data_IF_897759111568
#
_entry.id   IF_897759111568
#
_cell.length_a   1.000
_cell.length_b   1.000
_cell.length_c   1.000
_cell.angle_alpha   90.00
_cell.angle_beta   90.00
_cell.angle_gamma   90.00
#
_symmetry.space_group_name_H-M   'P 1'
#
loop_
_entity.id
_entity.type
_entity.pdbx_description
1 polymer ?
#
# COMPACT_ATOMS: atom_id res chain seq x y z
N UNK A 1 4.62 19.58 -23.36
CA UNK A 1 3.84 18.77 -24.21
C UNK A 1 3.30 17.36 -22.92
N UNK A 2 2.38 17.12 -22.02
CA UNK A 2 2.27 16.35 -21.23
C UNK A 2 2.25 14.90 -21.84
N UNK A 3 3.31 14.38 -21.20
CA UNK A 3 3.32 12.84 -21.72
C UNK A 3 2.12 12.19 -20.71
N UNK A 4 1.65 11.49 -22.67
CA UNK A 4 0.09 10.21 -21.34
C UNK A 4 -0.19 9.12 -22.72
N UNK A 5 -0.69 8.40 -22.17
CA UNK A 5 -1.27 6.92 -22.58
C UNK A 5 -2.84 7.50 -22.53
N UNK A 6 -3.07 6.96 -23.60
CA UNK A 6 -5.04 7.24 -24.16
C UNK A 6 -5.62 6.06 -24.44
N UNK A 7 -6.40 5.69 -23.20
CA UNK A 7 -7.25 4.34 -23.67
C UNK A 7 -8.16 4.74 -24.92
N UNK A 8 -8.26 4.56 -26.07
CA UNK A 8 -8.70 4.64 -27.46
C UNK A 8 -10.08 4.07 -27.53
N UNK A 9 -10.65 2.75 -27.08
CA UNK A 9 -11.12 1.69 -27.42
C UNK A 9 -11.43 0.58 -26.08
N UNK A 10 -12.57 0.67 -25.65
CA UNK A 10 -12.59 -0.65 -25.06
C UNK A 10 -13.37 0.03 -23.77
N UNK A 11 -13.95 -1.11 -23.24
CA UNK A 11 -14.73 -0.89 -21.57
C UNK A 11 -13.79 -0.10 -20.67
N UNK A 12 -13.98 0.96 -19.71
CA UNK A 12 -13.28 1.37 -18.83
C UNK A 12 -11.95 0.14 -18.21
N UNK A 13 -11.18 0.80 -17.55
CA UNK A 13 -10.07 -0.57 -16.58
C UNK A 13 -10.76 -0.64 -16.19
N UNK A 14 -10.18 -1.65 -15.24
CA UNK A 14 -10.68 -2.36 -14.14
C UNK A 14 -8.91 -2.11 -13.82
N UNK A 15 -9.30 -1.71 -12.41
CA UNK A 15 -8.34 -1.52 -10.96
C UNK A 15 -8.32 -2.21 -10.26
N UNK A 16 -7.48 -2.85 -10.04
CA UNK A 16 -6.98 -3.72 -9.10
C UNK A 16 -6.03 -3.76 -7.48
N UNK A 17 -6.12 -3.08 -6.58
CA UNK A 17 -5.61 -2.12 -5.46
C UNK A 17 -4.45 -3.48 -5.15
N UNK A 18 -3.03 -2.84 -4.60
CA UNK A 18 -1.73 -3.38 -4.98
C UNK A 18 -1.60 -3.04 -3.15
N UNK A 19 -1.93 -4.16 -2.27
CA UNK A 19 -1.53 -4.44 -0.71
C UNK A 19 -0.01 -4.81 -0.51
N UNK A 20 0.77 -4.84 -1.21
CA UNK A 20 2.54 -4.88 -1.51
C UNK A 20 2.89 -3.91 -0.64
N UNK A 21 4.41 -4.11 0.28
CA UNK A 21 5.29 -3.35 1.25
C UNK A 21 5.69 -2.27 0.13
N UNK A 22 5.99 -2.48 -0.98
CA UNK A 22 6.51 -1.72 -1.86
C UNK A 22 5.65 -0.74 -2.22
N UNK A 23 3.81 -0.75 -2.70
CA UNK A 23 3.45 -0.03 -3.20
C UNK A 23 3.20 1.22 -2.08
N UNK A 24 3.02 0.72 -0.80
CA UNK A 24 3.16 1.94 0.56
C UNK A 24 4.20 2.80 0.45
N UNK A 25 5.44 2.84 0.10
CA UNK A 25 6.77 3.28 -0.14
C UNK A 25 6.40 4.28 -1.41
N UNK A 26 5.75 3.87 -2.28
CA UNK A 26 5.46 4.73 -3.76
C UNK A 26 4.22 5.73 -3.56
N UNK A 27 3.07 5.46 -1.96
CA UNK A 27 2.27 5.77 -2.00
C UNK A 27 2.14 7.08 -1.23
N UNK A 28 3.55 7.38 -0.81
CA UNK A 28 3.44 8.40 0.55
C UNK A 28 3.23 9.61 -0.28
N UNK A 29 3.06 10.08 -0.72
CA UNK A 29 2.80 11.62 -1.10
C UNK A 29 1.81 12.52 0.07
N UNK A 30 1.61 14.06 -0.32
CA UNK A 30 0.61 14.86 0.79
C UNK A 30 -0.27 14.02 0.31
N UNK A 31 -0.96 13.99 -0.82
CA UNK A 31 -2.49 13.12 -1.10
C UNK A 31 -2.26 11.89 -0.68
N UNK A 32 -3.07 11.58 -0.05
CA UNK A 32 -4.06 9.84 0.14
C UNK A 32 -4.10 9.34 -1.18
N UNK A 33 -3.09 8.85 -1.51
CA UNK A 33 -3.22 7.88 -2.78
C UNK A 33 -2.92 6.05 -2.48
N UNK A 34 -3.47 5.80 -3.67
CA UNK A 34 -3.11 3.99 -3.40
C UNK A 34 -2.90 4.02 -4.57
N UNK A 35 -1.80 2.80 -4.71
CA UNK A 35 -1.36 1.99 -5.92
C UNK A 35 -2.51 0.93 -6.53
N UNK A 36 -2.56 1.48 -7.55
CA UNK A 36 -3.72 0.60 -8.46
C UNK A 36 -2.96 0.06 -9.28
N UNK A 37 -3.19 -1.57 -10.11
CA UNK A 37 -2.80 -2.08 -11.22
C UNK A 37 -4.44 -2.09 -12.08
N UNK A 38 -3.52 -1.91 -13.42
CA UNK A 38 -4.37 -2.12 -14.62
C UNK A 38 -3.97 -3.44 -15.52
N UNK A 39 -4.70 -4.03 -16.07
CA UNK A 39 -4.34 -5.32 -17.32
C UNK A 39 -5.20 -3.89 -18.49
N UNK A 40 -4.22 -3.76 -19.87
CA UNK A 40 -5.10 -3.36 -21.08
C UNK A 40 -4.44 -3.84 -22.05
N UNK A 41 -5.34 -4.98 -23.13
CA UNK A 41 -4.77 -5.07 -24.37
C UNK A 41 -3.96 -4.03 -24.89
N UNK A 42 -2.95 -4.43 -26.14
CA UNK A 42 -2.30 -3.20 -26.29
C UNK A 42 -1.82 -4.36 -27.86
N UNK A 43 -1.54 -3.18 -29.14
CA UNK A 43 -0.77 -3.79 -30.10
C UNK A 43 1.21 -3.45 -30.02
N UNK A 44 1.29 -2.79 -29.24
CA UNK A 44 2.39 -2.29 -29.44
C UNK A 44 3.10 -1.81 -27.38
N UNK A 45 3.20 -3.16 -26.83
CA UNK A 45 3.34 -2.88 -25.28
C UNK A 45 4.67 -2.63 -25.40
N UNK A 46 6.17 -2.56 -26.08
CA UNK A 46 7.04 -2.58 -25.71
C UNK A 46 7.61 -0.72 -26.54
N UNK A 47 6.60 -0.60 -27.16
CA UNK A 47 7.31 1.02 -27.52
C UNK A 47 5.98 2.30 -26.44
N UNK A 48 5.07 1.75 -25.87
CA UNK A 48 4.59 1.99 -24.65
C UNK A 48 5.82 2.22 -23.36
N UNK A 49 5.72 1.14 -22.86
CA UNK A 49 7.12 1.08 -22.15
C UNK A 49 8.43 1.99 -22.29
N UNK A 50 8.71 1.92 -23.20
CA UNK A 50 9.94 2.75 -24.00
C UNK A 50 9.60 4.05 -23.62
N UNK A 51 8.43 4.66 -24.09
CA UNK A 51 7.79 5.87 -23.78
C UNK A 51 7.58 6.46 -22.16
N UNK A 52 7.16 5.46 -21.10
CA UNK A 52 7.11 5.58 -20.04
C UNK A 52 8.73 5.74 -19.32
N UNK A 53 9.91 5.29 -19.65
CA UNK A 53 10.70 5.27 -19.14
C UNK A 53 11.18 6.53 -19.74
N UNK A 54 11.39 6.99 -21.35
CA UNK A 54 11.86 8.62 -21.67
C UNK A 54 11.40 9.37 -21.10
N UNK A 55 10.22 9.38 -20.48
CA UNK A 55 9.31 10.22 -19.75
C UNK A 55 10.11 10.52 -18.27
N UNK A 56 10.10 9.26 -17.37
CA UNK A 56 10.76 9.37 -16.40
C UNK A 56 12.19 9.74 -16.17
N UNK A 57 13.08 9.22 -17.40
CA UNK A 57 14.47 9.86 -17.69
C UNK A 57 14.66 11.32 -17.84
N UNK A 58 13.59 11.44 -18.21
CA UNK A 58 13.36 13.33 -18.45
C UNK A 58 13.25 14.30 -17.17
N UNK A 59 12.63 13.53 -15.95
CA UNK A 59 12.12 13.57 -14.52
C UNK A 59 10.81 14.60 -15.10
N UNK A 60 10.00 13.69 -15.99
CA UNK A 60 8.19 14.24 -16.21
C UNK A 60 7.83 12.99 -16.05
N UNK A 61 6.45 13.62 -15.54
CA UNK A 61 5.13 12.64 -15.09
C UNK A 61 4.55 11.85 -16.34
N UNK A 62 4.27 10.87 -16.82
CA UNK A 62 2.96 10.60 -17.18
C UNK A 62 1.99 10.00 -16.96
N UNK A 63 1.00 10.28 -17.67
CA UNK A 63 -0.64 9.42 -17.26
C UNK A 63 -1.44 8.93 -18.15
N UNK A 64 -2.29 8.06 -17.63
CA UNK A 64 -3.08 7.36 -17.85
C UNK A 64 -4.37 7.97 -18.00
N UNK A 65 -5.16 8.33 -19.47
CA UNK A 65 -6.47 9.17 -19.88
C UNK A 65 -6.89 7.87 -19.99
N UNK A 66 -8.52 7.49 -19.04
CA UNK A 66 -9.27 6.77 -19.61
C UNK A 66 -10.63 7.60 -19.22
N UNK A 67 -11.79 6.65 -19.84
CA UNK A 67 -12.74 7.04 -19.14
C UNK A 67 -13.80 5.93 -18.52
N UNK A 68 -14.05 6.45 -17.16
CA UNK A 68 -15.16 5.82 -16.34
C UNK A 68 -16.04 5.08 -16.78
N UNK A 69 -17.04 4.66 -16.01
CA UNK A 69 -18.34 3.80 -15.70
C UNK A 69 -18.82 4.95 -16.65
N UNK A 70 -19.11 6.06 -15.78
CA UNK A 70 -20.05 7.66 -16.27
C UNK A 70 -19.18 8.49 -17.23
N UNK A 71 -18.39 7.97 -18.29
CA UNK A 71 -17.61 7.79 -19.28
C UNK A 71 -17.20 9.88 -19.13
N UNK A 72 -16.97 10.32 -18.13
CA UNK A 72 -16.14 11.58 -17.72
C UNK A 72 -14.53 10.70 -18.14
N UNK A 73 -13.38 11.62 -18.06
CA UNK A 73 -12.02 11.67 -18.46
C UNK A 73 -11.21 11.66 -17.69
N UNK A 74 -10.65 10.86 -17.08
CA UNK A 74 -10.17 10.62 -15.90
C UNK A 74 -8.31 9.91 -16.39
N UNK A 75 -7.51 11.32 -15.09
CA UNK A 75 -6.18 11.45 -15.46
C UNK A 75 -5.60 10.48 -14.23
N UNK A 76 -4.84 9.41 -14.34
CA UNK A 76 -4.08 8.73 -13.41
C UNK A 76 -2.53 8.74 -13.48
N UNK A 77 -2.06 9.43 -12.70
CA UNK A 77 -0.33 8.91 -12.65
C UNK A 77 0.07 7.63 -12.88
N UNK A 78 1.04 7.23 -13.85
CA UNK A 78 1.87 5.88 -13.72
C UNK A 78 2.94 5.98 -12.96
N UNK A 79 3.34 5.47 -12.26
CA UNK A 79 4.18 4.95 -11.54
C UNK A 79 5.54 3.88 -12.59
N UNK A 80 4.72 2.62 -12.86
CA UNK A 80 5.26 1.44 -13.21
C UNK A 80 4.58 1.53 -14.53
N UNK A 81 5.43 0.57 -15.41
CA UNK A 81 5.05 0.28 -16.52
C UNK A 81 5.63 -1.08 -17.39
N UNK A 82 4.83 -2.45 -17.36
CA UNK A 82 5.92 -3.72 -18.27
C UNK A 82 4.78 -4.23 -19.07
N UNK A 83 5.48 -5.10 -19.71
CA UNK A 83 4.55 -5.69 -21.43
C UNK A 83 4.64 -7.28 -21.05
N UNK A 84 3.76 -8.03 -21.15
CA UNK A 84 3.63 -9.61 -21.47
C UNK A 84 3.30 -10.26 -22.49
N UNK A 85 3.97 -10.74 -23.17
CA UNK A 85 3.35 -11.64 -24.80
C UNK A 85 2.39 -12.75 -24.09
N UNK A 86 0.98 -12.41 -24.30
CA UNK A 86 0.72 -13.63 -24.29
C UNK A 86 0.11 -14.38 -25.82
N UNK A 87 -0.31 -15.78 -25.59
CA UNK A 87 -1.28 -16.15 -26.77
C UNK A 87 -2.50 -15.18 -27.73
N UNK A 88 -2.82 -14.48 -26.96
CA UNK A 88 -4.14 -13.35 -26.95
C UNK A 88 -3.26 -12.42 -27.52
N UNK A 89 -2.06 -11.93 -27.36
CA UNK A 89 -1.87 -10.70 -27.95
C UNK A 89 -0.73 -9.94 -26.91
N UNK A 90 -0.47 -8.93 -27.15
CA UNK A 90 0.06 -8.32 -25.69
C UNK A 90 -0.01 -7.70 -25.38
N UNK A 91 0.08 -7.85 -23.58
CA UNK A 91 -0.40 -7.47 -22.55
C UNK A 91 0.08 -6.06 -21.83
N UNK A 92 -0.55 -4.38 -21.79
CA UNK A 92 0.60 -3.78 -20.74
C UNK A 92 -0.25 -3.63 -19.67
N UNK A 93 0.40 -3.99 -18.97
CA UNK A 93 0.15 -3.88 -17.38
C UNK A 93 0.99 -2.20 -16.60
N UNK A 94 -0.03 -1.31 -15.83
CA UNK A 94 0.47 -0.43 -15.61
C UNK A 94 -0.13 -0.27 -14.24
N UNK A 95 0.58 0.02 -13.30
CA UNK A 95 0.57 0.36 -12.24
C UNK A 95 0.22 2.21 -11.95
N UNK A 96 -0.46 2.67 -11.22
CA UNK A 96 -1.00 3.83 -11.56
C UNK A 96 -1.25 4.33 -9.55
N UNK A 97 -1.26 5.61 -9.45
CA UNK A 97 -1.87 6.12 -8.52
C UNK A 97 -3.21 6.78 -8.13
N UNK A 98 -3.95 6.06 -7.76
CA UNK A 98 -4.97 6.52 -7.61
C UNK A 98 -5.56 7.61 -6.04
N UNK A 99 -6.42 8.68 -6.50
CA UNK A 99 -6.50 9.23 -5.38
C UNK A 99 -7.10 8.71 -4.86
N UNK A 100 -7.49 8.76 -3.07
CA UNK A 100 -9.12 7.45 -2.47
C UNK A 100 -10.51 8.02 -2.79
N UNK A 101 -10.82 9.08 -3.65
CA UNK A 101 -11.69 9.39 -3.98
C UNK A 101 -12.34 9.19 -5.09
N UNK A 102 -11.63 8.63 -6.10
CA UNK A 102 -11.96 8.19 -7.24
C UNK A 102 -11.65 6.96 -7.49
N UNK A 103 -11.31 6.07 -6.48
CA UNK A 103 -11.30 4.79 -5.93
C UNK A 103 -12.41 4.37 -5.85
N UNK A 104 -13.57 4.16 -6.86
CA UNK A 104 -14.67 3.40 -6.58
C UNK A 104 -14.46 1.67 -6.06
N UNK A 105 -13.30 1.38 -5.26
CA UNK A 105 -13.48 -0.09 -5.57
C UNK A 105 -15.16 -0.59 -4.64
N UNK A 106 -15.21 -1.67 -5.47
CA UNK A 106 -16.12 -3.02 -4.62
C UNK A 106 -15.02 -3.58 -3.05
N UNK A 107 -15.19 -2.91 -2.52
CA UNK A 107 -14.92 -3.33 -1.17
C UNK A 107 -15.94 -4.63 -0.86
N UNK A 108 -16.08 -5.66 -1.23
CA UNK A 108 -16.69 -7.00 -0.94
C UNK A 108 -15.63 -7.24 1.22
N UNK A 109 -17.39 -6.35 1.18
CA UNK A 109 -16.76 -6.44 3.06
C UNK A 109 -17.14 -8.14 3.05
N UNK A 110 -16.38 -9.10 3.40
CA UNK A 110 -16.70 -10.44 3.99
C UNK A 110 -17.87 -10.12 5.28
N UNK A 111 -18.84 -10.00 5.25
CA UNK A 111 -19.73 -10.08 5.81
C UNK A 111 -19.39 -11.25 6.79
N UNK A 112 -18.98 -11.16 8.09
CA UNK A 112 -18.55 -12.46 8.88
C UNK A 112 -17.78 -11.93 9.82
N UNK A 113 -17.81 -10.96 10.54
CA UNK A 113 -17.90 -11.12 12.05
C UNK A 113 -19.55 -10.86 12.81
N UNK A 114 -19.83 -12.05 12.72
CA UNK A 114 -20.88 -12.75 13.62
C UNK A 114 -20.55 -12.46 15.29
N UNK A 115 -20.60 -11.20 15.28
CA UNK A 115 -20.77 -10.40 16.77
C UNK A 115 -22.06 -10.89 17.36
N UNK A 116 -21.83 -12.22 18.04
CA UNK A 116 -23.25 -12.39 18.81
C UNK A 116 -22.68 -12.69 20.28
N UNK A 117 -23.01 -11.63 20.31
CA UNK A 117 -22.79 -10.92 22.21
C UNK A 117 -23.33 -12.01 23.32
N UNK A 118 -22.66 -12.53 23.84
CA UNK A 118 -23.11 -13.74 25.04
C UNK A 118 -22.31 -12.90 26.00
N UNK A 119 -22.74 -11.64 26.29
CA UNK A 119 -22.80 -11.09 27.49
C UNK A 119 -22.89 -11.67 28.98
N UNK A 120 -21.82 -12.49 29.28
CA UNK A 120 -22.30 -13.22 31.33
C UNK A 120 -21.77 -12.00 31.46
N UNK A 121 -23.75 -11.96 32.69
CA UNK A 121 -23.34 -10.93 33.75
C UNK A 121 -22.35 -11.60 34.62
N UNK A 122 -21.47 -11.45 34.75
CA UNK A 122 -20.23 -11.64 35.69
C UNK A 122 -20.36 -10.32 37.29
N UNK A 123 -21.24 -10.52 38.05
CA UNK A 123 -21.61 -9.92 38.90
C UNK A 123 -20.43 -9.26 39.58
N UNK A 124 -19.92 -8.06 39.15
CA UNK A 124 -19.44 -7.14 39.72
C UNK A 124 -19.12 -7.09 41.42
N UNK A 125 -17.97 -7.36 41.85
CA UNK A 125 -17.98 -7.11 43.65
C UNK A 125 -18.03 -5.97 43.71
N UNK A 126 -18.45 -5.86 45.09
CA UNK A 126 -19.10 -4.02 45.57
C UNK A 126 -17.59 -3.85 45.80
N UNK A 127 -17.32 -2.37 45.25
CA UNK A 127 -16.39 -1.65 45.28
C UNK A 127 -15.67 -1.17 46.77
N UNK A 128 -16.54 -1.62 47.62
CA UNK A 128 -16.13 -0.99 48.77
C UNK A 128 -14.51 -1.74 49.91
N UNK A 129 -14.14 -2.65 49.31
CA UNK A 129 -13.00 -3.22 49.47
C UNK A 129 -11.93 -2.89 49.21
N UNK A 130 -11.58 -1.84 48.52
CA UNK A 130 -9.94 -1.14 48.49
C UNK A 130 -9.59 -0.41 49.96
N UNK A 131 -8.91 -1.42 50.86
CA UNK A 131 -8.40 -1.05 51.73
C UNK A 131 -7.15 -0.29 51.07
N UNK A 132 -6.85 1.50 51.53
CA UNK A 132 -6.24 2.21 51.82
C UNK A 132 -5.52 2.45 50.61
N UNK A 133 -5.11 2.64 49.63
CA UNK A 133 -4.18 2.17 48.51
C UNK A 133 -2.52 3.91 48.92
N UNK A 134 -2.30 4.12 50.01
CA UNK A 134 -1.62 5.23 50.90
C UNK A 134 -0.36 4.95 51.19
N UNK A 135 0.34 3.72 50.19
CA UNK A 135 1.79 3.18 50.63
C UNK A 135 2.53 2.78 49.42
N UNK A 136 2.21 3.77 48.10
CA UNK A 136 2.66 3.67 46.67
C UNK A 136 4.67 4.52 47.20
N UNK A 137 5.17 3.34 48.09
CA UNK A 137 7.09 3.69 47.98
C UNK A 137 7.54 4.01 46.91
N UNK A 138 8.13 4.85 46.97
CA UNK A 138 8.25 5.68 45.27
C UNK A 138 10.07 5.49 45.51
N UNK A 139 10.63 4.02 45.38
CA UNK A 139 11.56 3.34 45.44
C UNK A 139 11.96 1.87 44.93
N UNK A 140 11.71 2.52 43.19
CA UNK A 140 12.02 1.40 42.46
C UNK A 140 12.94 2.10 41.11
N UNK A 141 13.85 2.45 41.00
CA UNK A 141 15.22 3.06 40.60
C UNK A 141 15.51 1.72 40.98
N UNK A 142 15.98 0.85 40.16
CA UNK A 142 17.22 -0.30 39.77
C UNK A 142 17.11 -1.74 38.92
N UNK A 143 16.44 -1.32 37.63
CA UNK A 143 16.10 -2.39 36.60
C UNK A 143 16.57 -2.00 35.40
N UNK A 144 17.48 -1.40 35.01
CA UNK A 144 18.46 -1.27 33.89
C UNK A 144 20.34 -1.91 34.34
N UNK A 145 20.54 -3.01 34.43
CA UNK A 145 22.10 -3.40 34.48
C UNK A 145 22.35 -3.08 32.73
N UNK A 146 23.04 -1.87 32.41
CA UNK A 146 23.75 -1.52 31.21
C UNK A 146 24.55 -2.46 30.23
N UNK A 147 24.92 -3.57 31.13
CA UNK A 147 25.78 -4.45 30.71
C UNK A 147 25.83 -5.82 30.83
N UNK A 148 24.15 -5.87 29.84
CA UNK A 148 23.89 -7.31 28.96
C UNK A 148 23.57 -7.47 27.68
N UNK A 149 24.65 -6.03 26.90
CA UNK A 149 24.95 -5.99 25.30
C UNK A 149 26.31 -6.55 25.81
N UNK A 150 26.61 -7.23 24.88
CA UNK A 150 27.24 -8.59 24.05
C UNK A 150 28.13 -9.17 24.98
N UNK A 151 27.45 -10.50 25.01
CA UNK A 151 27.89 -11.96 25.27
C UNK A 151 26.95 -12.78 24.14
N UNK A 152 27.92 -12.60 22.91
CA UNK A 152 27.58 -13.57 21.52
C UNK A 152 28.38 -14.50 21.46
N UNK A 153 27.94 -15.91 22.26
CA UNK A 153 28.87 -17.08 22.51
C UNK A 153 29.49 -17.95 21.16
N UNK A 154 28.78 -17.33 20.14
CA UNK A 154 29.26 -17.45 19.01
C UNK A 154 30.15 -16.13 18.04
N UNK A 155 31.18 -16.88 18.28
CA UNK A 155 32.45 -15.51 17.83
C UNK A 155 32.54 -15.13 16.15
N UNK A 156 31.54 -14.81 15.68
CA UNK A 156 31.75 -14.28 14.61
C UNK A 156 31.62 -12.28 14.74
N UNK A 157 32.66 -12.13 14.77
CA UNK A 157 32.57 -10.36 14.28
C UNK A 157 31.68 -10.06 12.73
N UNK A 158 30.30 -9.65 13.08
CA UNK A 158 29.79 -8.86 12.04
C UNK A 158 30.60 -7.59 11.56
N UNK A 159 31.68 -7.39 11.01
CA UNK A 159 32.11 -6.14 11.05
C UNK A 159 30.73 -5.10 10.03
N UNK A 160 30.58 -4.15 10.39
CA UNK A 160 29.30 -3.38 9.57
C UNK A 160 29.88 -3.18 7.65
N UNK A 161 29.00 -3.82 6.92
CA UNK A 161 29.18 -3.36 5.41
C UNK A 161 30.08 -2.64 5.39
N UNK A 162 30.99 -2.29 4.32
CA UNK A 162 31.53 -0.94 4.22
C UNK A 162 30.82 -0.30 2.75
N UNK A 163 30.10 1.14 2.54
CA UNK A 163 29.62 1.86 1.46
C UNK A 163 30.80 2.87 1.25
#
# INVERSE_FOLDING_TARGET
MDEKITIIEGPPPTFEIVDEGWAFGLAETPILSEIAVTHLRTFNGPALVERCHRAWRNQKTINLEYRDSEGLEQRAPIVAARTVDTDGGQVLILWVRLARTDAEVEIEFTDGIEDDEDYDDEEYPDFDEFGDIDDFDDDDEDLFDEDDLYDNPDGDTLLPPKW
#
